data_IF_126252035301
#
_entry.id   IF_126252035301
#
_cell.length_a   1.000
_cell.length_b   1.000
_cell.length_c   1.000
_cell.angle_alpha   90.00
_cell.angle_beta   90.00
_cell.angle_gamma   90.00
#
_symmetry.space_group_name_H-M   'P 1'
#
loop_
_entity.id
_entity.type
_entity.pdbx_description
1 polymer ?
#
# COMPACT_ATOMS: atom_id res chain seq x y z
N UNK A 1 11.64 1.51 -18.60
CA UNK A 1 10.00 2.39 -18.70
C UNK A 1 10.03 2.35 -17.21
N UNK A 2 10.07 3.02 -16.64
CA UNK A 2 9.84 3.49 -15.11
C UNK A 2 8.55 3.87 -14.77
N UNK A 3 7.30 3.58 -15.41
CA UNK A 3 6.15 4.24 -15.94
C UNK A 3 5.02 3.72 -15.48
N UNK A 4 5.56 3.88 -13.47
CA UNK A 4 4.92 3.65 -12.14
C UNK A 4 4.56 4.62 -11.53
N UNK A 5 3.50 5.20 -11.10
CA UNK A 5 3.12 6.66 -10.71
C UNK A 5 3.94 6.95 -9.92
N UNK A 6 4.21 8.05 -9.35
CA UNK A 6 5.26 8.05 -8.30
C UNK A 6 4.07 7.75 -6.42
N UNK A 7 5.23 6.94 -5.83
CA UNK A 7 3.93 6.51 -4.66
C UNK A 7 3.80 7.23 -3.75
N UNK A 8 4.02 8.46 -3.68
CA UNK A 8 4.04 9.85 -2.85
C UNK A 8 2.39 10.27 -3.57
N UNK A 9 2.04 9.89 -4.69
CA UNK A 9 0.41 10.45 -5.19
C UNK A 9 -0.07 9.03 -4.94
N UNK A 10 0.14 8.19 -4.68
CA UNK A 10 -0.72 6.83 -4.08
C UNK A 10 -1.21 6.85 -3.08
N UNK A 11 -0.21 6.93 -2.03
CA UNK A 11 -0.65 6.89 -0.14
C UNK A 11 0.68 8.10 0.39
N UNK A 12 -0.14 8.59 1.27
CA UNK A 12 -0.06 9.95 2.29
C UNK A 12 0.07 9.41 3.56
N UNK A 13 1.62 9.23 3.93
CA UNK A 13 2.02 9.20 5.25
C UNK A 13 1.61 9.91 6.46
N UNK A 14 0.74 9.56 7.12
CA UNK A 14 0.67 10.66 8.57
C UNK A 14 1.26 10.55 9.54
N UNK A 15 1.72 9.55 9.58
CA UNK A 15 3.17 8.96 10.87
C UNK A 15 3.71 8.05 10.80
N UNK A 16 5.15 7.78 10.60
CA UNK A 16 6.05 6.38 10.37
C UNK A 16 6.96 6.45 11.75
N UNK A 17 7.01 5.21 12.16
CA UNK A 17 7.84 5.13 12.91
C UNK A 17 9.45 4.92 12.55
N UNK A 18 9.29 4.39 11.51
CA UNK A 18 10.71 3.66 10.51
C UNK A 18 10.79 4.58 9.21
N UNK A 19 12.15 4.53 8.82
CA UNK A 19 12.33 5.86 7.38
C UNK A 19 10.79 5.37 6.12
N UNK A 20 10.27 5.82 5.75
CA UNK A 20 9.61 5.22 4.47
C UNK A 20 10.39 5.02 3.13
N UNK A 21 10.60 3.97 2.97
CA UNK A 21 11.70 3.29 1.98
C UNK A 21 10.75 3.54 0.82
N UNK A 22 11.00 3.68 -0.68
CA UNK A 22 10.17 3.39 -1.53
C UNK A 22 9.33 2.06 -1.90
N UNK A 23 10.60 0.99 -1.53
CA UNK A 23 9.63 -0.46 -1.57
C UNK A 23 8.77 -0.23 -0.23
N UNK A 24 9.16 -0.13 0.97
CA UNK A 24 8.17 0.01 1.66
C UNK A 24 6.65 0.62 1.59
N UNK A 25 6.83 1.93 1.42
CA UNK A 25 5.54 2.38 0.59
C UNK A 25 4.75 1.88 -0.55
N UNK A 26 5.23 0.70 -1.53
CA UNK A 26 4.70 0.53 -2.38
C UNK A 26 4.27 -1.28 -1.92
N UNK A 27 4.75 -1.85 -0.83
CA UNK A 27 3.97 -3.03 -0.36
C UNK A 27 3.03 -2.52 0.33
N UNK A 28 3.27 -1.59 1.24
CA UNK A 28 2.14 -0.98 2.12
C UNK A 28 0.66 -0.13 1.40
N UNK A 29 0.98 0.31 0.10
CA UNK A 29 0.10 0.48 -1.39
C UNK A 29 -0.56 -0.64 -1.54
N UNK A 30 -0.40 -1.48 -2.22
CA UNK A 30 -0.41 -2.80 -2.67
C UNK A 30 -1.72 -3.53 -1.73
N UNK A 31 -1.17 -4.07 -0.33
CA UNK A 31 -1.57 -4.41 1.12
C UNK A 31 -3.03 -3.38 1.23
N UNK A 32 -2.90 -2.37 1.68
CA UNK A 32 -3.96 -1.89 1.79
C UNK A 32 -5.00 -1.54 0.45
N UNK A 33 -4.49 -1.71 -0.61
CA UNK A 33 -5.29 -1.30 -1.61
C UNK A 33 -6.18 -2.88 -2.28
N UNK A 34 -5.17 -3.58 -1.77
CA UNK A 34 -6.43 -5.23 -1.55
C UNK A 34 -7.19 -5.38 -0.27
N UNK A 35 -7.03 -4.59 0.66
CA UNK A 35 -7.95 -4.32 2.12
C UNK A 35 -9.27 -3.64 1.37
N UNK A 36 -8.55 -2.25 0.62
CA UNK A 36 -10.19 -1.70 0.14
C UNK A 36 -10.86 -2.20 -0.74
N UNK A 37 -10.17 -3.12 -1.67
CA UNK A 37 -11.02 -3.51 -2.54
C UNK A 37 -12.00 -4.74 -1.89
N UNK A 38 -11.60 -5.58 -1.19
CA UNK A 38 -12.08 -6.44 -0.34
C UNK A 38 -13.30 -6.68 0.28
N UNK A 39 -13.14 -5.17 1.45
CA UNK A 39 -13.71 -4.85 2.63
C UNK A 39 -13.17 -5.02 3.42
N UNK A 40 -12.18 -5.81 3.42
CA UNK A 40 -11.12 -7.00 4.46
C UNK A 40 -10.95 -5.98 5.62
N UNK A 41 -10.44 -6.49 6.99
CA UNK A 41 -10.17 -5.54 7.90
C UNK A 41 -8.53 -5.81 8.68
N UNK A 42 -8.25 -6.89 7.60
CA UNK A 42 -6.09 -6.94 8.21
C UNK A 42 -5.81 -7.60 7.24
N UNK A 43 -4.31 -7.22 6.35
CA UNK A 43 -3.78 -7.76 5.57
C UNK A 43 -2.48 -8.34 6.07
N UNK A 44 -1.66 -9.30 5.67
CA UNK A 44 -0.47 -8.95 5.65
C UNK A 44 0.63 -8.72 4.98
N UNK A 45 1.25 -8.12 5.44
CA UNK A 45 2.73 -7.38 5.09
C UNK A 45 3.66 -8.74 4.39
N UNK A 46 3.48 -9.13 3.35
CA UNK A 46 5.11 -9.70 2.81
C UNK A 46 5.64 -9.33 1.76
N UNK A 47 7.17 -8.73 2.46
CA UNK A 47 7.86 -8.39 1.29
C UNK A 47 9.70 -8.91 1.62
N UNK A 48 10.55 -9.22 0.92
CA UNK A 48 12.01 -9.95 0.90
C UNK A 48 12.56 -8.87 2.41
N UNK A 49 12.19 -8.29 2.72
CA UNK A 49 13.01 -7.45 3.68
C UNK A 49 12.11 -7.11 5.04
N UNK A 50 10.47 -6.99 4.91
CA UNK A 50 9.52 -6.44 5.32
C UNK A 50 8.07 -7.95 5.77
N UNK A 51 8.08 -7.60 7.00
CA UNK A 51 7.02 -8.55 7.53
C UNK A 51 6.16 -7.69 8.00
N UNK A 52 4.74 -7.90 8.01
CA UNK A 52 4.08 -7.49 9.38
C UNK A 52 2.52 -7.66 8.82
N UNK A 53 1.30 -6.37 9.23
CA UNK A 53 0.08 -6.20 9.07
C UNK A 53 -0.35 -5.19 8.82
N UNK A 54 -1.40 -5.05 7.83
CA UNK A 54 -2.00 -3.43 7.54
C UNK A 54 -3.29 -3.93 7.99
N UNK A 55 -3.74 -2.93 8.87
CA UNK A 55 -5.28 -2.89 9.52
C UNK A 55 -6.13 -1.51 8.47
N UNK A 56 -7.15 -1.99 8.31
CA UNK A 56 -8.31 -1.13 7.84
C UNK A 56 -9.09 0.04 8.62
N UNK A 57 -8.19 0.99 9.01
CA UNK A 57 -9.39 1.69 9.98
C UNK A 57 -10.62 2.10 9.44
N UNK A 58 -11.36 1.30 8.55
CA UNK A 58 -12.30 2.09 8.12
C UNK A 58 -13.03 3.59 8.71
N UNK A 59 -12.25 3.90 8.49
CA UNK A 59 -12.55 5.46 8.14
C UNK A 59 -11.82 6.13 7.23
N UNK A 60 -12.28 7.49 6.27
CA UNK A 60 -12.19 8.11 5.97
C UNK A 60 -11.18 9.50 6.10
N UNK A 61 -9.98 9.61 6.24
CA UNK A 61 -9.33 11.07 6.54
C UNK A 61 -9.41 12.00 5.76
N UNK A 62 -9.70 12.97 6.19
CA UNK A 62 -9.68 14.51 5.32
C UNK A 62 -8.38 15.45 5.84
N UNK A 63 -6.95 15.67 5.11
CA UNK A 63 -6.00 16.01 5.41
C UNK A 63 -5.56 17.29 4.37
N UNK A 64 -6.42 18.68 4.89
CA UNK A 64 -6.16 19.90 3.90
C UNK A 64 -6.73 19.73 2.33
N UNK A 65 -6.48 19.28 1.30
CA UNK A 65 -6.52 18.81 -0.26
C UNK A 65 -6.37 17.31 -0.11
N UNK A 66 -6.37 16.50 0.78
CA UNK A 66 -5.94 15.21 0.70
C UNK A 66 -6.80 14.50 1.44
N UNK A 67 -7.88 13.32 0.68
CA UNK A 67 -8.61 12.68 1.15
C UNK A 67 -8.43 11.33 0.96
N UNK A 68 -9.18 9.90 1.74
CA UNK A 68 -9.50 9.14 1.20
C UNK A 68 -9.39 8.09 2.67
N UNK A 69 -9.05 6.53 2.43
CA UNK A 69 -9.57 5.76 3.43
C UNK A 69 -8.41 5.50 4.17
N UNK A 70 -8.80 5.60 5.41
CA UNK A 70 -6.78 5.47 6.15
C UNK A 70 -6.85 4.01 6.90
N UNK A 71 -4.89 3.63 7.13
CA UNK A 71 -4.71 2.77 7.07
C UNK A 71 -3.60 2.43 8.24
N UNK A 72 -3.55 1.47 9.59
CA UNK A 72 -2.23 1.59 10.05
C UNK A 72 -1.59 0.01 9.85
N UNK A 73 -0.23 0.19 9.97
CA UNK A 73 0.42 -0.96 9.33
C UNK A 73 1.62 -1.11 10.66
N UNK A 74 1.52 -2.39 11.37
CA UNK A 74 3.21 -3.07 11.81
C UNK A 74 3.59 -3.73 11.06
N UNK A 75 4.61 -3.19 11.16
CA UNK A 75 5.74 -3.77 10.24
C UNK A 75 6.93 -4.15 11.45
N UNK A 76 7.77 -4.83 10.48
CA UNK A 76 9.00 -5.17 11.00
C UNK A 76 10.29 -5.11 10.03
N UNK A 77 11.04 -4.73 10.35
CA UNK A 77 12.05 -4.66 9.18
C UNK A 77 13.40 -5.02 10.15
N UNK A 78 14.82 -5.14 9.50
CA UNK A 78 15.62 -5.10 9.86
C UNK A 78 16.20 -4.36 11.00
N UNK A 79 15.99 -3.06 10.86
CA UNK A 79 15.91 -1.54 11.89
C UNK A 79 15.37 -1.91 13.26
N UNK A 80 14.20 -2.99 13.01
CA UNK A 80 12.97 -3.51 14.62
C UNK A 80 11.69 -2.92 14.06
N UNK A 81 10.86 -3.03 14.99
CA UNK A 81 9.41 -2.94 14.58
C UNK A 81 8.99 -1.98 14.60
N UNK A 82 8.03 -1.76 13.56
CA UNK A 82 7.62 0.09 13.85
C UNK A 82 5.86 0.08 13.49
N UNK A 83 5.24 1.22 13.60
CA UNK A 83 4.07 1.95 12.87
C UNK A 83 3.82 2.58 12.12
N UNK A 84 3.20 2.79 11.02
CA UNK A 84 2.97 3.09 9.75
C UNK A 84 1.30 3.53 9.61
N UNK A 85 1.15 4.72 9.83
CA UNK A 85 -0.22 5.25 9.45
C UNK A 85 -0.40 6.47 8.21
N UNK A 86 -1.00 5.74 7.31
CA UNK A 86 -1.14 6.74 5.94
C UNK A 86 -2.51 6.40 5.38
N UNK A 87 -3.16 7.10 4.41
CA UNK A 87 -4.18 7.03 3.78
C UNK A 87 -3.59 6.47 2.50
N UNK A 88 -4.68 5.79 1.65
CA UNK A 88 -4.70 5.63 0.05
C UNK A 88 -5.29 6.93 -0.35
N UNK A 89 -5.10 7.75 -1.40
CA UNK A 89 -5.28 9.62 -1.65
C UNK A 89 -6.43 8.82 -2.50
N UNK A 90 -7.70 9.61 -2.63
CA UNK A 90 -8.83 9.58 -3.77
C UNK A 90 -8.25 9.42 -5.32
N UNK A 91 -7.41 10.56 -5.35
CA UNK A 91 -6.18 10.34 -6.86
C UNK A 91 -6.07 8.72 -7.56
N UNK A 92 -5.29 8.14 -5.78
CA UNK A 92 -4.44 6.85 -6.14
C UNK A 92 -5.11 5.87 -6.07
N UNK A 93 -6.37 6.06 -5.84
CA UNK A 93 -7.56 5.18 -5.70
C UNK A 93 -8.29 5.19 -7.50
N UNK A 94 -7.79 6.30 -7.81
CA UNK A 94 -9.09 6.23 -9.21
C UNK A 94 -7.78 6.26 -10.37
N UNK A 95 -6.55 6.38 -10.13
CA UNK A 95 -5.15 5.58 -11.34
C UNK A 95 -5.44 3.70 -11.04
N UNK A 96 -5.33 3.56 -9.43
CA UNK A 96 -5.38 2.03 -9.84
C UNK A 96 -6.70 1.05 -10.18
N UNK A 97 -7.76 1.88 -9.97
CA UNK A 97 -9.19 1.26 -11.03
C UNK A 97 -9.11 1.35 -12.62
N UNK A 98 -8.27 2.92 -12.98
CA UNK A 98 -8.41 2.63 -14.54
C UNK A 98 -7.29 2.18 -15.12
N UNK A 99 -6.03 1.45 -14.07
CA UNK A 99 -5.37 0.82 -14.40
C UNK A 99 -5.59 -1.15 -14.97
N UNK A 100 -5.18 -1.27 -16.56
CA UNK A 100 -5.87 -2.70 -16.55
C UNK A 100 -5.22 -3.62 -16.04
N UNK A 101 -5.79 -4.82 -15.84
CA UNK A 101 -4.81 -5.79 -14.84
C UNK A 101 -4.00 -6.42 -15.46
N UNK A 102 -2.56 -6.04 -14.84
CA UNK A 102 -1.37 -7.16 -15.08
C UNK A 102 -1.88 -8.62 -15.89
N UNK A 103 -1.14 -8.22 -17.65
CA UNK A 103 -1.19 -9.90 -18.47
C UNK A 103 -0.67 -10.95 -17.76
N UNK A 104 -1.83 -11.86 -17.38
CA UNK A 104 -0.99 -13.19 -16.57
C UNK A 104 -0.30 -14.03 -17.34
N UNK A 105 1.40 -13.83 -17.15
CA UNK A 105 2.54 -14.06 -17.56
C UNK A 105 2.21 -15.62 -17.49
N UNK A 106 1.61 -16.50 -18.36
CA UNK A 106 1.65 -18.22 -18.39
C UNK A 106 3.10 -18.76 -18.38
N UNK A 107 3.53 -19.74 -17.60
CA UNK A 107 4.87 -20.16 -17.75
C UNK A 107 4.81 -20.72 -18.87
N UNK A 108 6.03 -20.95 -19.45
CA UNK A 108 6.18 -21.80 -20.92
C UNK A 108 6.19 -23.01 -21.08
N UNK A 109 5.21 -23.64 -21.45
CA UNK A 109 5.13 -25.50 -21.03
C UNK A 109 6.42 -25.42 -21.97
N UNK A 110 7.23 -26.30 -21.17
CA UNK A 110 8.78 -27.00 -21.71
C UNK A 110 7.79 -28.48 -22.43
N UNK A 111 8.01 -29.01 -23.92
CA UNK A 111 7.90 -29.96 -24.40
C UNK A 111 9.14 -30.32 -24.48
#
# INVERSE_FOLDING_TARGET
MDDAPPYWTLLSVLFSTQPLTPTLAMTLHQAAYDLYRKGDSVGQVAGDLISGKVHNLRKDVHLGGITGPAFEAEIDTERGSGVVRFLLTRQGLEMMEARPPPPKTRPPLLN
#
